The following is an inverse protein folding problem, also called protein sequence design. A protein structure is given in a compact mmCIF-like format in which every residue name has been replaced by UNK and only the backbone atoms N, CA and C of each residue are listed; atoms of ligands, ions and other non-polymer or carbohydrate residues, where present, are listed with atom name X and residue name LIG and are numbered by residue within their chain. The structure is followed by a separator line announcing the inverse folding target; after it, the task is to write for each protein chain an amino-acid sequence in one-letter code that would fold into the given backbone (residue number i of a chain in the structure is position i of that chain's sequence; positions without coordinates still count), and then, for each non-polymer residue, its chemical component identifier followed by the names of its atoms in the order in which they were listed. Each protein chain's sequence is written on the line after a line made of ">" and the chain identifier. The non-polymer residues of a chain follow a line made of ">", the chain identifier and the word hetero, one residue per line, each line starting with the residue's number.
data_IF_501330127262
#
_entry.id   IF_501330127262
#
_cell.length_a   1.000
_cell.length_b   1.000
_cell.length_c   1.000
_cell.angle_alpha   90.00
_cell.angle_beta   90.00
_cell.angle_gamma   90.00
#
_symmetry.space_group_name_H-M   'P 1'
#
loop_
_entity.id
_entity.type
_entity.pdbx_description
1 polymer ?
#
# COMPACT_ATOMS: atom_id res chain seq x y z
N UNK A 1 5.33 -1.13 20.57
CA UNK A 1 6.11 -2.04 19.55
C UNK A 1 7.07 -0.64 18.57
N UNK A 2 8.08 -1.85 18.19
CA UNK A 2 9.52 -1.04 18.01
C UNK A 2 9.47 -0.61 16.53
N UNK A 3 10.21 0.57 16.11
CA UNK A 3 10.22 0.61 14.80
C UNK A 3 10.69 -0.07 13.79
N UNK A 4 11.46 -0.87 14.15
CA UNK A 4 12.25 -2.19 13.54
C UNK A 4 11.18 -2.95 13.21
N UNK A 5 10.04 -3.57 14.21
CA UNK A 5 9.29 -4.35 13.99
C UNK A 5 8.24 -3.65 12.78
N UNK A 6 7.63 -2.54 12.99
CA UNK A 6 6.75 -1.43 12.00
C UNK A 6 7.25 -1.81 10.73
N UNK A 7 9.01 -2.00 10.25
CA UNK A 7 9.07 -1.63 9.21
C UNK A 7 9.22 -2.89 9.14
N UNK A 8 9.37 -4.10 9.88
CA UNK A 8 9.49 -5.44 9.29
C UNK A 8 8.04 -6.22 8.78
N UNK A 9 7.04 -5.16 9.48
CA UNK A 9 5.64 -5.70 9.56
C UNK A 9 5.36 -4.71 7.59
N UNK A 10 5.89 -3.99 7.39
CA UNK A 10 5.36 -2.88 6.10
C UNK A 10 6.47 -3.38 4.91
N UNK A 11 7.31 -4.06 5.54
CA UNK A 11 8.22 -4.81 4.16
C UNK A 11 8.06 -5.85 3.51
N UNK A 12 7.19 -6.90 4.71
CA UNK A 12 6.33 -8.03 4.04
C UNK A 12 5.23 -8.00 3.48
N UNK A 13 4.48 -6.77 4.17
CA UNK A 13 3.29 -6.57 3.49
C UNK A 13 3.18 -5.90 2.31
N UNK A 14 3.74 -5.20 1.95
CA UNK A 14 4.48 -4.54 0.42
C UNK A 14 5.20 -5.57 -0.45
N UNK A 15 5.84 -6.51 0.00
CA UNK A 15 7.12 -7.35 -0.63
C UNK A 15 5.78 -8.53 -1.57
N UNK A 16 5.05 -8.75 -0.50
CA UNK A 16 3.97 -9.91 -0.83
C UNK A 16 2.82 -9.35 -1.57
N UNK A 17 2.33 -8.29 -0.95
CA UNK A 17 1.54 -7.21 -2.02
C UNK A 17 2.01 -7.00 -3.43
N UNK A 18 3.54 -6.53 -3.55
CA UNK A 18 3.69 -6.40 -5.44
C UNK A 18 3.74 -7.29 -5.66
N UNK A 19 4.59 -8.64 -4.99
CA UNK A 19 4.45 -10.05 -5.78
C UNK A 19 3.04 -10.45 -6.40
N UNK A 20 1.95 -10.25 -5.61
CA UNK A 20 0.89 -11.22 -5.89
C UNK A 20 0.21 -9.65 -6.93
N UNK A 21 0.60 -8.53 -6.99
CA UNK A 21 0.28 -7.52 -8.33
C UNK A 21 0.68 -8.60 -9.91
N UNK A 22 1.53 -9.32 -10.03
CA UNK A 22 2.28 -10.21 -11.02
C UNK A 22 1.51 -11.16 -10.73
N UNK A 23 1.17 -12.24 -9.99
CA UNK A 23 0.89 -13.45 -9.53
C UNK A 23 -0.93 -13.86 -9.92
N UNK A 24 -1.58 -12.56 -8.95
CA UNK A 24 -2.78 -12.21 -9.67
C UNK A 24 -3.19 -10.86 -9.98
N UNK A 25 -3.00 -10.75 -11.21
CA UNK A 25 -2.75 -9.27 -11.58
C UNK A 25 -4.62 -9.56 -12.42
N UNK A 26 -4.87 -10.56 -13.25
CA UNK A 26 -6.37 -10.59 -12.99
C UNK A 26 -7.52 -9.99 -12.24
N UNK A 27 -7.13 -10.20 -10.74
CA UNK A 27 -7.83 -10.25 -9.96
C UNK A 27 -7.82 -8.33 -9.68
N UNK A 28 -6.42 -8.36 -9.58
CA UNK A 28 -6.19 -6.50 -9.70
C UNK A 28 -6.57 -5.79 -10.62
N UNK A 29 -6.99 -5.96 -11.52
CA UNK A 29 -7.88 -5.91 -12.98
C UNK A 29 -8.94 -5.39 -12.45
N UNK A 30 -9.93 -7.00 -12.05
CA UNK A 30 -10.99 -6.76 -11.76
C UNK A 30 -11.85 -6.19 -10.98
N UNK A 31 -10.86 -5.36 -10.02
CA UNK A 31 -11.17 -3.95 -8.84
C UNK A 31 -11.05 -2.51 -9.73
N UNK A 32 -10.51 -2.77 -10.65
CA UNK A 32 -9.92 -1.45 -11.05
C UNK A 32 -11.23 -0.43 -11.16
N UNK A 33 -11.46 1.00 -11.36
CA UNK A 33 -12.71 1.91 -11.23
C UNK A 33 -12.67 1.68 -12.66
N UNK A 34 -14.27 2.36 -12.86
CA UNK A 34 -14.67 2.09 -14.59
C UNK A 34 -14.62 2.95 -15.11
N UNK A 35 -13.84 4.23 -14.50
CA UNK A 35 -13.02 5.62 -15.02
C UNK A 35 -11.77 5.61 -15.57
N UNK A 36 -11.09 4.82 -14.85
CA UNK A 36 -9.98 4.63 -15.47
C UNK A 36 -10.25 3.66 -17.01
N UNK A 37 -9.49 4.21 -18.06
CA UNK A 37 -9.46 3.52 -19.53
C UNK A 37 -8.95 1.58 -19.21
N UNK A 38 -9.69 1.16 -19.76
CA UNK A 38 -9.52 -0.73 -19.71
C UNK A 38 -8.12 -1.13 -20.45
N UNK A 39 -7.44 -0.13 -21.18
CA UNK A 39 -5.45 -0.63 -21.76
C UNK A 39 -4.90 0.32 -20.63
N UNK A 40 -4.95 0.84 -19.45
CA UNK A 40 -4.51 1.23 -18.67
C UNK A 40 -4.57 0.18 -17.52
N UNK A 41 -5.63 -0.64 -17.07
CA UNK A 41 -5.59 -1.57 -16.27
C UNK A 41 -4.60 -2.38 -15.35
N UNK A 42 -4.00 -3.26 -17.21
CA UNK A 42 -3.12 -4.23 -16.80
C UNK A 42 -1.61 -3.58 -16.19
N UNK A 43 -1.26 -2.42 -17.35
CA UNK A 43 -0.05 -1.41 -17.27
C UNK A 43 0.27 -1.09 -15.55
N UNK A 44 -1.10 -0.36 -14.92
CA UNK A 44 -1.13 0.31 -13.86
C UNK A 44 -1.04 -0.57 -12.47
N UNK A 45 -1.65 -2.47 -12.46
CA UNK A 45 -1.08 -2.98 -11.85
C UNK A 45 -0.16 -3.63 -11.77
N UNK A 46 1.17 -3.70 -12.88
CA UNK A 46 2.11 -4.18 -12.83
C UNK A 46 2.80 -2.64 -12.54
N UNK A 47 2.93 -1.77 -12.95
CA UNK A 47 3.42 -0.26 -12.46
C UNK A 47 3.65 -0.21 -11.05
N UNK A 48 2.51 0.04 -10.48
CA UNK A 48 1.62 -0.34 -8.64
C UNK A 48 2.71 -1.43 -8.30
N UNK A 49 2.58 -2.69 -8.43
CA UNK A 49 4.02 -3.95 -7.97
C UNK A 49 5.34 -3.71 -8.11
N UNK A 50 5.64 -3.29 -8.95
CA UNK A 50 7.17 -2.67 -8.89
C UNK A 50 7.10 -1.40 -8.17
N UNK A 51 6.39 -0.34 -8.13
CA UNK A 51 6.41 0.40 -6.67
C UNK A 51 6.40 -0.04 -5.05
N UNK A 52 5.79 -1.13 -5.50
CA UNK A 52 5.72 -1.52 -3.68
C UNK A 52 6.64 -2.56 -3.95
N UNK A 53 7.44 -3.47 -4.50
CA UNK A 53 8.70 -4.16 -4.26
C UNK A 53 9.53 -3.35 -3.94
N UNK A 54 10.14 -2.67 -4.59
CA UNK A 54 11.15 -0.95 -4.41
C UNK A 54 10.77 -0.42 -3.46
N UNK A 55 9.53 0.04 -3.32
CA UNK A 55 9.41 0.73 -1.93
C UNK A 55 9.87 -0.15 -0.37
N UNK A 56 9.26 -1.35 -0.32
CA UNK A 56 9.69 -2.36 0.38
C UNK A 56 10.77 -2.14 0.88
N UNK A 57 11.82 -2.62 -0.58
CA UNK A 57 13.58 -3.10 -0.45
C UNK A 57 13.88 -1.24 0.09
N UNK A 58 13.41 -0.75 -0.18
CA UNK A 58 13.74 0.82 0.11
C UNK A 58 13.79 1.45 1.37
N UNK A 59 12.60 0.92 2.44
CA UNK A 59 12.91 1.62 3.65
C UNK A 59 13.51 0.33 4.25
N UNK A 60 13.88 -0.89 3.91
CA UNK A 60 15.22 -1.38 5.03
C UNK A 60 16.76 -0.82 4.56
N UNK A 61 16.96 0.24 3.58
CA UNK A 61 18.05 1.19 3.82
C UNK A 61 18.22 2.08 3.74
N UNK A 62 18.78 2.58 4.96
CA UNK A 62 18.49 3.77 6.26
C UNK A 62 18.50 4.77 5.12
N UNK A 63 19.65 5.27 4.17
CA UNK A 63 19.38 6.41 3.29
C UNK A 63 18.10 6.81 2.42
N UNK A 64 17.53 5.17 2.04
CA UNK A 64 16.26 5.35 0.92
C UNK A 64 14.95 5.65 2.24
N UNK A 65 15.06 5.15 3.23
CA UNK A 65 13.44 4.74 4.09
C UNK A 65 12.74 6.16 3.83
N UNK A 66 13.23 7.31 4.44
CA UNK A 66 11.98 8.29 4.23
C UNK A 66 11.58 8.07 2.92
N UNK A 67 12.50 8.40 2.29
CA UNK A 67 12.10 8.69 0.75
C UNK A 67 10.94 7.41 0.51
N UNK A 68 11.23 6.04 0.70
CA UNK A 68 11.01 5.05 0.08
C UNK A 68 9.73 5.00 0.79
N UNK A 69 9.61 4.94 2.02
CA UNK A 69 8.07 5.53 2.79
C UNK A 69 7.49 6.36 2.30
N UNK A 70 7.68 7.72 2.12
CA UNK A 70 6.55 8.52 1.27
C UNK A 70 6.06 7.97 0.27
N UNK A 71 6.40 7.40 -0.40
CA UNK A 71 6.45 6.63 -1.63
C UNK A 71 5.48 5.53 -1.60
N UNK A 72 5.39 4.84 -0.68
CA UNK A 72 4.55 4.07 -0.15
C UNK A 72 3.33 4.65 0.43
N UNK A 73 3.46 5.57 1.25
CA UNK A 73 2.08 6.24 1.22
C UNK A 73 1.41 7.07 0.24
N UNK A 74 2.20 7.46 -0.58
CA UNK A 74 1.84 8.39 -1.90
C UNK A 74 1.29 7.02 -2.53
N UNK A 75 1.77 5.93 -2.62
CA UNK A 75 0.83 4.73 -3.65
C UNK A 75 -0.26 4.11 -2.49
N UNK A 76 -0.25 4.43 -1.29
CA UNK A 76 -1.39 3.43 -0.95
C UNK A 76 -2.39 4.49 -0.65
N UNK A 77 -2.41 6.09 -0.52
CA UNK A 77 -3.51 6.98 -1.42
C UNK A 77 -3.86 6.80 -2.54
N UNK A 78 -3.35 6.59 -3.31
CA UNK A 78 -3.26 6.54 -4.68
C UNK A 78 -4.28 5.44 -5.43
N UNK A 79 -4.31 4.06 -4.54
CA UNK A 79 -4.71 2.89 -4.75
C UNK A 79 -6.20 2.92 -4.00
N UNK A 80 -6.32 3.99 -3.03
CA UNK A 80 -7.69 4.03 -2.03
C UNK A 80 -9.34 4.41 -3.07
N UNK A 81 -8.84 5.12 -4.47
CA UNK A 81 -10.54 5.44 -4.94
C UNK A 81 -10.53 3.76 -5.46
N UNK A 82 -10.04 2.92 -5.85
CA UNK A 82 -9.97 1.27 -5.96
C UNK A 82 -11.08 0.60 -5.23
N UNK A 83 -9.87 0.93 -3.63
CA UNK A 83 -10.55 0.44 -2.40
C UNK A 83 -12.48 0.68 -2.62
N UNK A 84 -12.33 1.91 -1.94
CA UNK A 84 -13.81 2.64 -1.91
C UNK A 84 -14.58 2.21 -2.98
N UNK A 85 -14.33 2.38 -4.70
CA UNK A 85 -14.87 1.67 -5.80
C UNK A 85 -15.55 0.37 -5.29
N UNK A 86 -14.80 -0.23 -4.75
CA UNK A 86 -15.06 -1.81 -4.54
C UNK A 86 -15.94 -2.07 -3.38
N UNK A 87 -16.00 -1.36 -2.59
CA UNK A 87 -16.91 -0.96 -1.37
C UNK A 87 -18.27 -1.02 -1.95
N UNK A 88 -18.66 0.62 -2.35
CA UNK A 88 -19.29 1.49 -3.07
C UNK A 88 -20.09 0.02 -3.89
N UNK A 89 -19.51 -0.73 -4.53
CA UNK A 89 -20.46 -1.70 -5.34
C UNK A 89 -19.81 -2.66 -5.13
N UNK A 90 -19.86 -3.08 -3.76
CA UNK A 90 -20.24 -4.43 -3.22
C UNK A 90 -20.57 -5.46 -3.85
N UNK A 91 -21.55 -4.79 -4.64
CA UNK A 91 -22.93 -6.14 -5.24
C UNK A 91 -21.98 -6.94 -6.26
N UNK A 92 -21.16 -5.94 -7.23
CA UNK A 92 -20.47 -6.84 -8.43
C UNK A 92 -19.15 -7.80 -7.64
N UNK A 93 -18.80 -7.34 -6.29
CA UNK A 93 -17.29 -8.96 -5.60
C UNK A 93 -18.86 -9.59 -4.28
N UNK A 94 -19.41 -10.83 -5.07
CA UNK A 94 -19.80 -11.37 -4.37
C UNK A 94 -19.53 -12.59 -3.09
N UNK A 95 -17.99 -12.79 -3.24
CA UNK A 95 -17.09 -13.10 -2.91
C UNK A 95 -16.58 -12.64 -1.60
N UNK A 96 -16.93 -11.21 -1.46
CA UNK A 96 -16.45 -10.39 -0.48
C UNK A 96 -17.53 -9.48 0.48
N UNK A 97 -17.86 -10.10 1.70
CA UNK A 97 -18.69 -8.75 2.65
C UNK A 97 -18.55 -7.72 2.55
N UNK A 98 -19.60 -6.99 3.00
CA UNK A 98 -19.23 -5.86 2.99
C UNK A 98 -18.35 -5.05 3.62
N UNK A 99 -18.86 -5.39 4.66
CA UNK A 99 -17.84 -5.44 6.47
C UNK A 99 -16.95 -5.51 5.84
N UNK A 100 -16.13 -6.94 5.02
CA UNK A 100 -14.50 -7.32 4.96
C UNK A 100 -13.67 -5.67 3.87
N UNK A 101 -14.81 -5.23 3.09
CA UNK A 101 -14.04 -4.31 2.11
C UNK A 101 -14.65 -3.23 2.86
N UNK A 102 -15.12 -2.65 3.44
CA UNK A 102 -14.86 -1.57 5.23
C UNK A 102 -13.49 -1.35 5.75
N UNK A 103 -13.34 -2.76 6.12
CA UNK A 103 -12.45 -3.21 7.07
C UNK A 103 -11.23 -3.26 6.22
N UNK A 104 -11.10 -3.17 4.61
CA UNK A 104 -9.94 -2.95 4.43
C UNK A 104 -9.48 -1.29 4.16
N UNK A 105 -10.78 -0.36 3.86
CA UNK A 105 -10.42 0.43 4.19
C UNK A 105 -9.76 1.50 5.65
N UNK A 106 -10.04 0.91 6.76
CA UNK A 106 -9.82 1.14 7.84
C UNK A 106 -8.58 0.37 8.07
N UNK A 107 -8.10 -0.72 7.71
CA UNK A 107 -6.76 -0.90 7.13
C UNK A 107 -5.40 -0.40 6.84
N UNK A 108 -6.36 0.20 5.83
CA UNK A 108 -5.58 1.23 4.88
C UNK A 108 -5.25 2.35 5.87
N UNK A 109 -5.68 3.14 6.35
CA UNK A 109 -5.23 4.05 7.53
C UNK A 109 -4.58 3.88 8.33
N UNK A 110 -4.29 2.79 8.89
CA UNK A 110 -3.80 1.95 10.11
C UNK A 110 -2.03 2.26 9.07
N UNK A 111 -2.84 1.28 8.05
CA UNK A 111 -0.96 0.92 7.63
C UNK A 111 -0.10 2.16 6.94
N UNK A 112 -1.35 3.39 6.68
CA UNK A 112 -0.31 4.70 6.64
C UNK A 112 0.17 5.30 7.54
N UNK A 113 -0.66 5.20 8.58
CA UNK A 113 -0.03 5.19 10.75
C UNK A 113 1.37 4.73 10.30
N UNK A 114 1.80 3.78 9.84
CA UNK A 114 2.43 2.92 10.28
C UNK A 114 3.70 2.76 9.55
N UNK A 115 3.62 3.10 8.42
CA UNK A 115 4.14 3.48 6.93
C UNK A 115 5.00 4.84 7.75
N UNK A 116 4.42 5.38 8.32
CA UNK A 116 5.15 7.25 8.48
C UNK A 116 5.97 6.84 9.70
N UNK A 117 5.11 6.28 10.95
CA UNK A 117 5.73 6.23 12.05
C UNK A 117 7.00 5.67 11.77
N UNK A 118 7.04 4.30 11.05
CA UNK A 118 8.14 3.21 11.24
C UNK A 118 9.76 3.91 10.26
N UNK A 119 9.27 4.82 9.11
CA UNK A 119 9.96 5.25 8.29
C UNK A 119 10.78 6.28 8.50
N UNK A 120 9.88 7.49 9.59
CA UNK A 120 10.57 8.24 10.42
C UNK A 120 11.72 8.19 11.35
N UNK A 121 12.88 9.19 11.09
CA UNK A 121 13.44 8.94 12.29
C UNK A 121 13.22 9.63 13.59
N UNK A 122 13.31 9.03 14.99
CA UNK A 122 13.36 9.97 15.93
C UNK A 122 13.80 11.04 15.98
N UNK A 123 13.19 12.38 16.22
CA UNK A 123 14.35 13.29 16.26
C UNK A 123 14.90 13.42 17.38
N UNK A 124 16.50 13.77 16.19
CA UNK A 124 17.46 13.52 17.27
C UNK A 124 17.33 14.44 18.37
N UNK A 125 17.82 14.23 19.75
CA UNK A 125 17.37 14.99 21.13
C UNK A 125 18.76 15.83 20.91
N UNK A 126 17.96 16.92 20.60
CA UNK A 126 18.75 18.65 20.61
C UNK A 126 19.86 18.25 22.06
N UNK A 127 21.36 18.18 21.68
CA UNK A 127 22.11 17.80 22.75
C UNK A 127 22.22 19.12 23.33
N UNK A 128 21.54 20.20 23.41
CA UNK A 128 21.44 21.72 23.86
C UNK A 128 19.99 21.77 24.83
N UNK A 129 19.70 20.57 25.15
CA UNK A 129 18.25 20.61 25.73
C UNK A 129 18.51 19.62 27.08
#
# INVERSE_FOLDING_TARGET
>A
MSRKIGRGFVFVFFLLGGVCHFLLSGAFVSIMPDYVPASLHLPAVYVSGVFEIVGAVGILIPALRRTAGNGLMALTVAVTPANVHMWLHAERFPDFPPAVLALRLALQLLLLYCIGWSTRDARPKNPFQ
#
